data_IF_008071420070
#
_entry.id   IF_008071420070
#
_cell.length_a   1.000
_cell.length_b   1.000
_cell.length_c   1.000
_cell.angle_alpha   90.00
_cell.angle_beta   90.00
_cell.angle_gamma   90.00
#
_symmetry.space_group_name_H-M   'P 1'
#
loop_
_entity.id
_entity.type
_entity.pdbx_description
1 polymer ?
#
# COMPACT_ATOMS: atom_id res chain seq x y z
N UNK A 1 33.99 1.40 51.34
CA UNK A 1 33.62 2.13 50.02
C UNK A 1 33.31 0.55 48.87
N UNK A 2 33.55 -0.72 49.07
CA UNK A 2 33.04 -1.28 48.38
C UNK A 2 31.98 -1.55 48.19
N UNK A 3 31.36 -1.65 49.63
CA UNK A 3 29.56 -1.85 49.85
C UNK A 3 28.95 -0.54 48.64
N UNK A 4 29.28 0.37 48.91
CA UNK A 4 28.40 1.29 48.52
C UNK A 4 28.58 1.20 46.86
N UNK A 5 29.98 0.49 45.81
CA UNK A 5 30.09 0.01 44.78
C UNK A 5 28.76 -0.85 44.34
N UNK A 6 29.06 -1.83 45.46
CA UNK A 6 27.85 -3.21 45.04
C UNK A 6 26.57 -2.96 44.78
N UNK A 7 26.11 -1.60 45.96
CA UNK A 7 24.91 -0.92 46.08
C UNK A 7 24.65 -0.34 44.86
N UNK A 8 25.54 0.64 44.45
CA UNK A 8 25.39 1.14 42.74
C UNK A 8 24.71 0.48 41.70
N UNK A 9 26.05 -1.04 41.18
CA UNK A 9 25.85 -1.74 40.06
C UNK A 9 24.45 -2.52 40.77
N UNK A 10 23.98 -3.11 41.59
CA UNK A 10 22.93 -3.60 41.99
C UNK A 10 21.79 -3.07 41.60
N UNK A 11 21.83 -1.39 41.91
CA UNK A 11 20.61 -0.58 41.12
C UNK A 11 20.33 -0.07 39.81
N UNK A 12 21.77 -0.47 39.86
CA UNK A 12 21.88 -0.14 37.92
C UNK A 12 21.09 -1.54 37.26
N UNK A 13 21.02 -2.44 37.82
CA UNK A 13 21.24 -3.84 37.11
C UNK A 13 19.66 -3.97 37.49
N UNK A 14 18.62 -3.70 38.61
CA UNK A 14 17.81 -3.45 38.70
C UNK A 14 16.58 -2.26 37.49
N UNK A 15 17.35 -0.75 37.69
CA UNK A 15 16.78 -0.01 36.29
C UNK A 15 17.13 -0.67 34.84
N UNK A 16 17.92 -1.47 34.61
CA UNK A 16 18.25 -2.14 33.19
C UNK A 16 16.84 -3.17 33.59
N UNK A 17 16.51 -3.87 34.45
CA UNK A 17 15.51 -4.85 34.30
C UNK A 17 13.78 -4.51 34.23
N UNK A 18 13.73 -3.49 35.24
CA UNK A 18 12.32 -2.29 35.27
C UNK A 18 12.52 -1.83 33.11
N UNK A 19 13.17 -0.93 32.82
CA UNK A 19 13.48 -0.84 31.51
C UNK A 19 13.11 -1.90 30.42
N UNK A 20 13.95 -3.18 30.59
CA UNK A 20 13.36 -4.18 29.70
C UNK A 20 12.06 -4.92 30.27
N UNK A 21 11.48 -4.51 31.35
CA UNK A 21 10.00 -5.06 31.36
C UNK A 21 9.20 -3.77 30.93
N UNK A 22 9.70 -2.89 31.37
CA UNK A 22 8.68 -1.67 30.54
C UNK A 22 8.54 -1.79 28.91
N UNK A 23 10.25 -2.02 28.31
CA UNK A 23 10.52 -2.60 26.89
C UNK A 23 9.32 -3.45 26.28
N UNK A 24 9.32 -4.80 26.96
CA UNK A 24 8.62 -5.77 26.74
C UNK A 24 6.68 -5.60 27.17
N UNK A 25 6.42 -4.36 27.77
CA UNK A 25 4.85 -4.39 28.36
C UNK A 25 4.71 -2.97 27.21
N UNK A 26 5.84 -2.93 26.65
CA UNK A 26 5.72 -1.98 25.23
C UNK A 26 5.39 -2.49 23.97
N UNK A 27 5.85 -3.60 23.99
CA UNK A 27 5.92 -4.89 23.03
C UNK A 27 4.04 -5.26 23.05
N UNK A 28 3.33 -5.04 24.52
CA UNK A 28 2.25 -5.38 24.51
C UNK A 28 1.42 -4.42 23.94
N UNK A 29 1.90 -3.15 23.42
CA UNK A 29 1.20 -2.22 22.72
C UNK A 29 0.32 -2.94 21.85
N UNK A 30 -1.26 -3.08 21.83
CA UNK A 30 -2.08 -3.59 19.92
C UNK A 30 -1.66 -4.61 20.11
N UNK A 31 -1.65 -5.61 20.61
CA UNK A 31 -1.45 -7.24 20.07
C UNK A 31 -2.42 -7.59 18.97
N UNK A 32 -3.80 -7.13 18.91
CA UNK A 32 -4.61 -7.82 18.12
C UNK A 32 -4.29 -6.89 16.37
N UNK A 33 -3.55 -5.49 17.00
CA UNK A 33 -3.32 -4.58 15.45
C UNK A 33 -2.24 -4.83 15.13
N UNK A 34 -1.05 -5.91 15.83
CA UNK A 34 0.03 -6.89 15.43
C UNK A 34 -0.18 -7.91 14.48
N UNK A 35 -1.22 -8.22 15.31
CA UNK A 35 -1.21 -9.85 14.62
C UNK A 35 -1.88 -9.50 13.66
N UNK A 36 -2.94 -8.83 13.18
CA UNK A 36 -3.73 -8.34 11.89
C UNK A 36 -2.56 -7.85 11.01
N UNK A 37 -1.75 -6.99 11.30
CA UNK A 37 -0.93 -6.49 10.14
C UNK A 37 0.18 -7.76 10.22
N UNK A 38 0.37 -8.50 10.69
CA UNK A 38 1.66 -9.73 10.22
C UNK A 38 0.65 -10.81 9.47
N UNK A 39 -0.81 -10.95 9.73
CA UNK A 39 -1.39 -11.46 9.02
C UNK A 39 -1.49 -11.06 7.62
N UNK A 40 -1.99 -9.86 7.21
CA UNK A 40 -2.38 -9.00 5.89
C UNK A 40 -0.69 -9.18 5.37
N UNK A 41 0.07 -8.98 6.12
CA UNK A 41 1.42 -8.94 5.05
C UNK A 41 1.68 -10.05 4.86
N UNK A 42 1.35 -11.35 5.29
CA UNK A 42 2.29 -12.24 5.10
C UNK A 42 0.88 -12.71 4.04
N UNK A 43 -0.05 -12.83 3.89
CA UNK A 43 -1.16 -13.00 3.06
C UNK A 43 -0.62 -12.35 1.47
N UNK A 44 -0.62 -11.33 2.01
CA UNK A 44 -0.34 -10.38 0.83
C UNK A 44 0.79 -10.59 -0.28
N UNK A 45 1.97 -11.08 0.45
CA UNK A 45 3.28 -11.74 0.11
C UNK A 45 3.12 -13.17 -0.54
N UNK A 46 2.21 -14.22 -0.24
CA UNK A 46 1.80 -15.00 -0.55
C UNK A 46 0.78 -14.74 -1.81
N UNK A 47 0.14 -13.81 -1.75
CA UNK A 47 -0.51 -13.60 -2.94
C UNK A 47 0.32 -12.73 -4.23
N UNK A 48 0.95 -12.52 -4.05
CA UNK A 48 2.27 -11.72 -4.92
C UNK A 48 3.20 -12.28 -5.23
N UNK A 49 3.58 -13.76 -4.66
CA UNK A 49 4.40 -14.58 -4.70
C UNK A 49 3.44 -15.82 -6.38
N UNK A 50 2.61 -15.85 -6.42
CA UNK A 50 1.54 -16.41 -7.65
C UNK A 50 2.21 -16.04 -9.26
N UNK A 51 2.60 -16.46 -9.74
CA UNK A 51 2.97 -15.82 -10.84
C UNK A 51 1.49 -15.93 -11.95
N UNK A 52 1.35 -14.75 -12.38
CA UNK A 52 -0.19 -14.15 -13.01
C UNK A 52 -0.23 -15.13 -14.43
N UNK A 53 -1.47 -15.97 -14.80
CA UNK A 53 -2.10 -16.76 -15.84
C UNK A 53 -1.29 -15.95 -16.75
N UNK A 54 -0.66 -17.08 -18.23
CA UNK A 54 -0.79 -16.23 -19.08
C UNK A 54 -2.06 -15.61 -20.09
N UNK A 55 -2.11 -14.73 -20.31
CA UNK A 55 -3.34 -14.55 -20.83
C UNK A 55 -2.78 -14.59 -22.97
N UNK A 56 -1.56 -14.11 -23.23
CA UNK A 56 -1.29 -14.38 -24.41
C UNK A 56 -1.88 -15.47 -25.30
N UNK A 57 -1.85 -16.74 -24.47
CA UNK A 57 -2.59 -17.67 -24.70
C UNK A 57 -3.72 -18.36 -25.03
N UNK A 58 -4.83 -16.90 -24.48
CA UNK A 58 -6.59 -17.21 -23.90
C UNK A 58 -6.71 -16.09 -25.57
N UNK A 59 -6.19 -15.66 -26.51
CA UNK A 59 -6.34 -14.65 -27.30
C UNK A 59 -6.13 -15.53 -28.85
N UNK A 60 -6.56 -16.38 -28.98
CA UNK A 60 -5.99 -17.31 -30.52
C UNK A 60 -7.31 -17.49 -31.05
N UNK A 61 -8.21 -16.18 -31.04
CA UNK A 61 -9.23 -15.61 -32.18
C UNK A 61 -9.62 -14.28 -32.71
N UNK A 62 -8.48 -13.46 -32.66
CA UNK A 62 -9.07 -11.90 -32.55
C UNK A 62 -7.27 -11.17 -32.59
N UNK A 63 -7.25 -10.05 -33.51
CA UNK A 63 -6.11 -9.73 -33.96
C UNK A 63 -6.00 -8.32 -32.70
N UNK A 64 -5.56 -8.68 -31.71
CA UNK A 64 -5.11 -7.83 -30.77
C UNK A 64 -3.78 -8.66 -29.57
N UNK A 65 -2.38 -8.91 -31.03
CA UNK A 65 -1.54 -9.20 -29.97
C UNK A 65 -0.67 -8.57 -29.23
N UNK A 66 -1.16 -7.17 -29.52
CA UNK A 66 -0.28 -6.03 -28.85
C UNK A 66 -1.10 -5.93 -27.21
N UNK A 67 -0.32 -6.83 -26.34
CA UNK A 67 -0.49 -6.86 -24.95
C UNK A 67 -2.23 -7.27 -24.55
N UNK A 68 -2.01 -8.33 -23.46
CA UNK A 68 -3.09 -8.69 -22.40
C UNK A 68 -2.49 -7.74 -21.19
N UNK A 69 -3.07 -6.72 -21.01
CA UNK A 69 -3.10 -5.90 -19.99
C UNK A 69 -4.38 -5.97 -19.34
N UNK A 70 -4.16 -6.68 -17.94
CA UNK A 70 -5.28 -7.08 -17.19
C UNK A 70 -5.54 -5.83 -16.06
N UNK A 71 -6.53 -5.08 -15.93
CA UNK A 71 -6.31 -4.28 -15.15
C UNK A 71 -7.00 -5.17 -13.74
N UNK A 72 -6.07 -5.62 -12.80
CA UNK A 72 -6.13 -6.45 -11.57
C UNK A 72 -5.90 -5.57 -10.51
N UNK A 73 -7.48 -5.42 -9.74
CA UNK A 73 -7.07 -5.11 -8.09
C UNK A 73 -7.07 -6.05 -7.41
N UNK A 74 -6.11 -6.18 -6.79
CA UNK A 74 -5.78 -7.01 -5.96
C UNK A 74 -6.17 -6.85 -4.52
N UNK A 75 -7.33 -7.93 -4.05
CA UNK A 75 -8.01 -7.50 -2.83
C UNK A 75 -7.76 -9.20 -1.89
N UNK A 76 -7.40 -9.14 -0.73
CA UNK A 76 -7.44 -10.04 0.84
C UNK A 76 -8.43 -9.85 0.98
N UNK A 77 -9.22 -10.62 1.21
CA UNK A 77 -10.51 -10.40 2.15
C UNK A 77 -9.93 -11.41 3.48
N UNK A 78 -10.74 -11.05 4.47
CA UNK A 78 -10.48 -11.61 6.15
C UNK A 78 -11.78 -11.50 6.60
N UNK A 79 -11.78 -12.39 8.05
CA UNK A 79 -13.00 -12.28 9.02
C UNK A 79 -12.45 -11.42 10.05
N UNK A 80 -12.66 -10.33 10.42
CA UNK A 80 -11.76 -9.80 11.83
C UNK A 80 -12.58 -9.16 12.60
N UNK A 81 -12.31 -8.72 14.10
CA UNK A 81 -12.79 -7.88 14.69
C UNK A 81 -12.89 -6.28 14.58
N UNK A 82 -13.61 -5.39 14.84
CA UNK A 82 -13.32 -4.44 14.51
C UNK A 82 -11.83 -3.73 15.45
N UNK A 83 -12.04 -4.23 16.50
CA UNK A 83 -10.99 -3.89 17.53
C UNK A 83 -9.21 -4.25 17.47
N UNK A 84 -9.19 -5.03 16.62
CA UNK A 84 -8.07 -5.54 15.92
C UNK A 84 -7.50 -4.21 14.46
N UNK A 85 -8.74 -4.17 13.95
CA UNK A 85 -8.51 -2.80 13.00
C UNK A 85 -8.28 -1.34 14.17
N UNK A 86 -8.92 -1.15 14.60
CA UNK A 86 -8.85 0.47 15.14
C UNK A 86 -7.35 0.32 16.11
N UNK A 87 -7.03 -0.83 16.82
CA UNK A 87 -5.42 -1.47 17.24
C UNK A 87 -4.90 -0.79 15.94
N UNK A 88 -4.55 -1.82 15.10
CA UNK A 88 -4.01 -1.34 13.54
C UNK A 88 -3.41 0.50 13.30
N UNK A 89 -4.96 0.80 13.06
CA UNK A 89 -4.66 2.30 12.57
C UNK A 89 -4.62 2.71 13.96
N UNK A 90 -4.65 2.83 15.20
CA UNK A 90 -4.01 3.97 16.58
C UNK A 90 -2.87 3.16 16.78
N UNK A 91 -1.97 2.03 16.24
CA UNK A 91 -0.66 1.61 16.04
C UNK A 91 0.38 2.15 15.15
N UNK A 92 -0.56 2.68 13.76
CA UNK A 92 0.09 3.54 12.40
C UNK A 92 0.11 4.74 12.29
N UNK A 93 -0.75 5.25 13.60
CA UNK A 93 -1.18 6.86 13.71
C UNK A 93 -2.40 7.37 12.26
N UNK A 94 -2.91 6.32 11.73
CA UNK A 94 -4.01 6.26 10.48
C UNK A 94 -5.13 7.27 10.93
N UNK A 95 -5.76 8.06 9.97
CA UNK A 95 -7.06 8.06 10.08
C UNK A 95 -7.92 6.98 9.60
N UNK A 96 -9.37 7.30 9.99
CA UNK A 96 -10.66 6.65 9.12
C UNK A 96 -10.63 7.83 8.22
N UNK A 97 -11.24 7.65 7.31
CA UNK A 97 -12.22 7.98 6.35
C UNK A 97 -13.17 8.33 6.86
N UNK A 98 -14.21 9.60 6.54
CA UNK A 98 -15.46 9.91 6.92
C UNK A 98 -16.46 8.98 7.04
N UNK A 99 -16.91 8.65 8.02
CA UNK A 99 -17.64 7.22 8.44
C UNK A 99 -18.92 7.34 7.19
N UNK A 100 -18.74 6.02 6.23
CA UNK A 100 -19.75 5.71 5.77
C UNK A 100 -20.63 4.89 6.33
N UNK A 101 -22.18 5.17 5.91
CA UNK A 101 -23.03 4.01 6.38
C UNK A 101 -23.14 3.02 5.24
N UNK A 102 -22.91 1.52 5.26
CA UNK A 102 -23.40 0.49 5.02
C UNK A 102 -25.01 0.88 4.94
N UNK A 103 -25.20 -0.10 3.49
CA UNK A 103 -26.70 -0.23 3.01
C UNK A 103 -27.73 -0.79 3.86
N UNK A 104 -26.90 -0.99 4.94
CA UNK A 104 -28.00 -1.31 5.86
C UNK A 104 -27.65 -0.91 7.35
N UNK A 105 -27.19 -0.11 7.50
CA UNK A 105 -27.27 1.69 8.42
C UNK A 105 -25.93 0.97 9.54
N UNK A 106 -25.27 -0.06 9.02
CA UNK A 106 -24.12 -0.06 10.22
C UNK A 106 -23.07 0.81 9.25
N UNK A 107 -22.14 1.43 10.31
CA UNK A 107 -21.12 2.18 10.07
C UNK A 107 -19.80 1.09 9.31
N UNK A 108 -19.53 1.99 8.27
CA UNK A 108 -18.40 0.98 7.93
C UNK A 108 -16.47 1.55 8.21
N UNK A 109 -15.74 1.24 8.35
CA UNK A 109 -14.62 1.68 8.26
C UNK A 109 -13.59 1.66 7.17
N UNK A 110 -13.17 2.66 6.55
CA UNK A 110 -11.98 2.70 5.74
C UNK A 110 -10.85 3.84 5.98
N UNK A 111 -9.63 3.01 5.60
CA UNK A 111 -8.46 4.34 5.45
C UNK A 111 -7.96 3.83 4.43
N UNK A 112 -7.32 5.05 3.85
CA UNK A 112 -7.30 5.59 2.34
C UNK A 112 -6.05 5.58 2.40
N UNK A 113 -5.20 5.28 1.45
CA UNK A 113 -3.81 5.62 1.58
C UNK A 113 -3.35 5.94 0.22
N UNK A 114 -2.60 6.85 0.15
CA UNK A 114 -1.98 7.66 -0.93
C UNK A 114 -1.41 6.82 -1.78
N UNK A 115 -0.91 6.01 -1.58
CA UNK A 115 0.04 5.24 -2.40
C UNK A 115 -0.03 3.55 -2.13
N UNK A 116 0.42 2.36 -2.89
CA UNK A 116 0.83 1.15 -2.48
C UNK A 116 1.65 1.16 -1.62
N UNK A 117 2.81 2.18 -1.54
CA UNK A 117 3.90 2.02 -0.74
C UNK A 117 3.45 2.16 0.87
N UNK A 118 3.05 3.15 0.81
CA UNK A 118 2.12 3.37 1.92
C UNK A 118 1.61 3.01 2.85
N UNK A 119 0.48 2.29 1.66
CA UNK A 119 -0.19 0.36 2.56
C UNK A 119 1.24 -0.40 2.96
N UNK A 120 1.42 -0.38 2.14
CA UNK A 120 3.15 -1.59 2.60
C UNK A 120 3.90 -1.31 3.67
N UNK A 121 4.08 0.34 4.18
CA UNK A 121 4.42 0.54 5.24
C UNK A 121 3.66 0.15 6.35
N UNK A 122 2.50 0.50 6.24
CA UNK A 122 1.44 0.40 7.33
C UNK A 122 1.33 -0.67 7.43
N UNK A 123 1.48 -2.08 6.70
CA UNK A 123 1.55 -2.87 7.25
C UNK A 123 3.12 -3.67 7.56
N UNK A 124 3.68 -3.22 7.90
CA UNK A 124 4.65 -3.34 8.56
C UNK A 124 6.38 -4.06 7.97
N UNK A 125 5.98 -3.82 6.75
CA UNK A 125 7.21 -4.13 6.02
C UNK A 125 8.41 -3.48 5.90
N UNK A 126 9.66 -4.22 5.84
CA UNK A 126 11.14 -2.99 5.60
C UNK A 126 11.22 -3.14 4.15
N UNK A 127 11.91 -2.19 3.86
CA UNK A 127 12.14 -1.95 2.48
C UNK A 127 12.24 -2.21 1.87
N UNK A 128 13.04 -3.60 1.71
CA UNK A 128 13.53 -4.26 0.59
C UNK A 128 12.47 -5.25 0.43
N UNK A 129 11.21 -5.42 1.16
CA UNK A 129 10.44 -6.49 1.11
C UNK A 129 9.37 -5.50 0.61
N UNK A 130 9.24 -3.93 1.08
CA UNK A 130 8.19 -3.19 -0.21
C UNK A 130 8.16 -2.85 -1.44
N UNK A 131 9.70 -3.15 -2.01
CA UNK A 131 10.41 -2.75 -3.17
C UNK A 131 10.23 -4.02 -3.68
N UNK A 132 10.06 -5.22 -3.32
CA UNK A 132 9.99 -6.34 -3.96
C UNK A 132 8.04 -6.74 -4.08
N UNK A 133 7.48 -6.19 -2.79
CA UNK A 133 5.99 -6.59 -3.42
C UNK A 133 5.90 -5.20 -4.43
N UNK A 134 6.02 -4.33 -4.83
CA UNK A 134 6.06 -2.86 -5.11
C UNK A 134 5.63 -3.28 -6.72
N UNK A 135 7.29 -4.48 -7.00
CA UNK A 135 7.55 -4.81 -8.58
C UNK A 135 7.85 -6.25 -8.75
N UNK A 136 7.52 -7.04 -9.52
CA UNK A 136 8.08 -8.08 -9.10
C UNK A 136 8.21 -8.90 -10.86
N UNK A 137 9.31 -9.57 -11.12
CA UNK A 137 9.37 -10.35 -12.52
C UNK A 137 9.09 -12.00 -12.39
N UNK A 138 8.66 -12.61 -12.78
CA UNK A 138 8.18 -13.86 -13.13
C UNK A 138 9.01 -14.48 -14.09
N UNK A 139 9.04 -15.55 -14.55
CA UNK A 139 9.81 -16.39 -15.20
C UNK A 139 8.61 -17.77 -15.60
N UNK A 140 8.22 -18.23 -16.54
CA UNK A 140 7.40 -19.02 -17.03
C UNK A 140 7.86 -20.40 -18.22
N UNK A 141 7.41 -21.17 -17.94
CA UNK A 141 8.47 -22.46 -19.07
C UNK A 141 8.03 -21.94 -20.48
N UNK A 142 7.28 -21.36 -20.69
CA UNK A 142 7.20 -20.93 -22.11
C UNK A 142 8.14 -19.14 -22.36
N UNK A 143 8.96 -19.16 -21.21
CA UNK A 143 9.73 -18.18 -21.63
C UNK A 143 9.35 -16.89 -21.65
N UNK A 144 7.97 -16.35 -21.39
CA UNK A 144 7.59 -15.02 -21.21
C UNK A 144 7.99 -14.71 -19.82
N UNK A 145 8.45 -13.36 -19.13
CA UNK A 145 8.59 -12.92 -18.39
C UNK A 145 7.69 -11.65 -17.93
N UNK A 146 6.41 -12.16 -17.59
CA UNK A 146 5.65 -10.99 -16.90
C UNK A 146 6.02 -10.43 -15.71
N UNK A 147 6.12 -9.19 -15.79
CA UNK A 147 5.74 -8.81 -14.19
C UNK A 147 4.75 -7.72 -13.46
N UNK A 148 4.40 -8.50 -12.11
CA UNK A 148 3.43 -7.81 -11.53
C UNK A 148 4.44 -6.57 -10.98
N UNK A 149 3.09 -4.99 -11.13
CA UNK A 149 3.46 -4.01 -10.61
C UNK A 149 2.35 -3.35 -9.87
N UNK A 150 2.50 -2.81 -8.37
CA UNK A 150 1.50 -2.23 -7.75
C UNK A 150 1.35 -0.76 -7.87
N UNK A 151 0.83 -0.59 -9.13
CA UNK A 151 0.46 1.10 -9.76
C UNK A 151 -0.84 0.93 -10.44
N UNK A 152 -1.50 2.00 -10.24
CA UNK A 152 -2.79 2.32 -10.48
C UNK A 152 -2.94 2.92 -12.20
N UNK A 153 -3.45 2.51 -12.68
CA UNK A 153 -3.49 2.61 -14.49
C UNK A 153 -5.07 2.57 -14.61
N UNK A 154 -5.40 3.56 -15.67
CA UNK A 154 -6.62 3.37 -16.39
C UNK A 154 -5.65 3.85 -18.18
N UNK A 155 -7.09 2.81 -18.76
CA UNK A 155 -7.41 3.31 -20.21
C UNK A 155 -8.31 4.36 -20.55
N UNK A 156 -7.66 5.58 -21.28
CA UNK A 156 -8.43 6.54 -21.26
C UNK A 156 -9.57 5.92 -22.78
N UNK A 157 -10.20 6.98 -23.30
CA UNK A 157 -10.95 6.48 -24.52
C UNK A 157 -10.77 6.57 -26.06
N UNK A 158 -9.26 6.85 -25.72
CA UNK A 158 -8.80 6.83 -27.28
C UNK A 158 -7.87 5.67 -27.44
N UNK A 159 -7.71 4.92 -26.49
CA UNK A 159 -6.50 3.63 -26.13
C UNK A 159 -5.31 3.51 -25.37
N UNK A 160 -4.97 5.04 -25.22
CA UNK A 160 -3.82 4.82 -24.52
C UNK A 160 -3.51 4.93 -22.91
N UNK A 161 -2.76 4.27 -22.63
CA UNK A 161 -2.53 3.45 -20.89
C UNK A 161 -1.69 5.07 -20.51
N UNK A 162 -2.35 5.54 -19.33
CA UNK A 162 -2.07 6.10 -17.96
C UNK A 162 -1.63 5.35 -16.97
N UNK A 163 -0.09 5.65 -16.60
CA UNK A 163 0.57 4.74 -15.20
C UNK A 163 0.33 5.81 -14.02
N UNK A 164 -0.41 5.73 -13.08
CA UNK A 164 -0.24 6.72 -12.08
C UNK A 164 0.73 6.46 -11.23
N UNK A 165 2.00 7.65 -11.30
CA UNK A 165 2.90 7.42 -10.74
C UNK A 165 2.87 8.23 -9.17
N UNK A 166 2.25 9.37 -9.01
CA UNK A 166 2.32 9.94 -7.87
C UNK A 166 1.03 11.09 -8.31
N UNK A 167 0.31 11.24 -7.02
CA UNK A 167 -0.95 12.13 -6.77
C UNK A 167 -0.32 13.70 -5.93
N UNK A 168 -0.58 14.47 -6.28
CA UNK A 168 -0.09 15.35 -5.51
C UNK A 168 -1.33 15.55 -4.51
N UNK A 169 -0.73 16.24 -3.04
CA UNK A 169 -1.41 16.73 -1.64
C UNK A 169 -2.83 17.36 -2.03
N UNK A 170 -2.71 17.89 -3.10
CA UNK A 170 -3.52 19.60 -3.33
C UNK A 170 -4.39 18.80 -4.11
N UNK A 171 -4.37 17.68 -4.29
CA UNK A 171 -5.31 16.85 -5.30
C UNK A 171 -5.80 17.21 -6.64
N UNK A 172 -4.92 18.23 -7.38
CA UNK A 172 -5.36 18.74 -8.40
C UNK A 172 -4.15 18.64 -9.58
N UNK A 173 -3.64 18.33 -9.07
CA UNK A 173 -2.03 17.37 -10.33
C UNK A 173 -1.40 15.69 -9.55
N UNK A 174 -1.70 15.26 -10.72
CA UNK A 174 -1.19 14.17 -10.84
C UNK A 174 0.07 13.78 -11.66
N UNK A 175 0.97 13.06 -11.33
CA UNK A 175 2.13 12.66 -12.09
C UNK A 175 2.02 11.08 -12.82
N UNK A 176 1.99 11.12 -13.97
CA UNK A 176 1.56 9.99 -14.72
C UNK A 176 2.70 9.91 -15.67
N UNK A 177 2.77 8.39 -16.28
CA UNK A 177 3.45 7.91 -17.37
C UNK A 177 2.36 7.58 -18.23
N UNK A 178 2.91 7.67 -19.83
CA UNK A 178 1.81 7.76 -20.88
C UNK A 178 2.72 7.53 -22.32
N UNK A 179 2.50 6.65 -23.36
CA UNK A 179 3.10 6.78 -24.35
C UNK A 179 2.18 8.02 -25.35
N UNK A 180 2.77 8.42 -26.53
CA UNK A 180 2.15 9.04 -27.73
C UNK A 180 1.78 8.37 -28.00
N UNK A 181 2.09 6.94 -27.85
CA UNK A 181 1.11 6.17 -28.97
C UNK A 181 1.07 4.56 -28.37
N UNK A 182 0.31 3.75 -28.57
CA UNK A 182 0.52 2.30 -28.07
C UNK A 182 0.76 1.28 -29.25
N UNK A 183 1.25 2.03 -29.96
CA UNK A 183 1.85 0.64 -31.44
C UNK A 183 3.10 0.29 -30.74
N UNK A 184 3.02 -1.65 -30.91
CA UNK A 184 3.80 -2.17 -30.37
C UNK A 184 4.40 -2.64 -31.19
N UNK A 185 5.34 -3.08 -31.97
CA UNK A 185 6.44 -3.78 -32.76
C UNK A 185 6.56 -5.05 -32.33
N UNK A 186 5.66 -6.35 -33.07
CA UNK A 186 5.85 -7.70 -33.27
C UNK A 186 7.61 -8.25 -32.54
N UNK A 187 8.58 -7.34 -33.73
CA UNK A 187 9.58 -7.65 -34.26
C UNK A 187 10.80 -7.48 -33.69
N UNK A 188 10.57 -6.08 -32.92
CA UNK A 188 11.41 -5.55 -32.09
C UNK A 188 11.05 -6.09 -30.54
N UNK A 189 10.02 -6.19 -30.25
CA UNK A 189 9.23 -6.45 -29.23
C UNK A 189 9.68 -5.43 -28.44
N UNK A 190 9.04 -3.79 -28.64
CA UNK A 190 9.43 -2.93 -28.21
C UNK A 190 8.14 -2.19 -29.00
N UNK A 191 7.81 -0.78 -28.03
CA UNK A 191 6.86 0.41 -28.39
C UNK A 191 7.60 1.06 -29.65
N UNK A 192 6.89 1.47 -30.00
CA UNK A 192 7.61 2.51 -31.10
C UNK A 192 7.82 4.20 -30.33
N UNK A 193 6.99 4.60 -29.09
CA UNK A 193 7.34 5.47 -28.71
C UNK A 193 7.26 5.11 -27.23
N UNK A 194 7.96 5.58 -26.54
CA UNK A 194 8.69 5.75 -25.09
C UNK A 194 7.80 5.17 -23.96
N UNK A 195 7.58 5.39 -22.70
CA UNK A 195 6.93 6.11 -21.66
C UNK A 195 7.27 7.60 -21.44
N UNK A 196 6.74 8.55 -21.45
CA UNK A 196 7.51 9.78 -20.98
C UNK A 196 6.44 9.95 -19.82
N UNK A 197 7.23 10.67 -18.51
CA UNK A 197 6.80 10.81 -17.44
C UNK A 197 6.08 12.62 -17.74
N UNK A 198 5.07 13.15 -17.04
CA UNK A 198 4.28 14.30 -17.29
C UNK A 198 3.67 14.78 -16.16
N UNK A 199 3.44 15.60 -15.81
CA UNK A 199 2.73 16.27 -14.32
C UNK A 199 1.75 16.91 -15.12
N UNK A 200 0.65 16.63 -15.10
CA UNK A 200 -0.79 17.11 -15.41
C UNK A 200 -1.75 17.45 -14.54
N UNK A 201 -2.98 18.26 -14.88
CA UNK A 201 -4.24 18.49 -14.07
C UNK A 201 -4.95 17.00 -14.08
N UNK A 202 -5.37 16.60 -12.67
CA UNK A 202 -6.26 15.60 -12.60
C UNK A 202 -7.13 15.89 -12.96
N UNK A 203 -8.08 16.61 -13.61
CA UNK A 203 -9.17 16.79 -14.87
C UNK A 203 -9.25 16.50 -15.87
N UNK A 204 -8.14 16.30 -16.49
CA UNK A 204 -7.50 15.92 -17.62
C UNK A 204 -7.84 14.73 -17.70
N UNK A 205 -8.15 13.56 -16.89
CA UNK A 205 -7.97 12.35 -16.38
C UNK A 205 -9.24 11.52 -15.96
N UNK A 206 -10.60 11.78 -17.34
CA UNK A 206 -12.03 11.81 -17.03
C UNK A 206 -12.29 10.40 -16.08
N UNK A 207 -11.32 9.27 -16.10
CA UNK A 207 -11.90 8.44 -15.49
C UNK A 207 -10.66 7.88 -14.04
N UNK A 208 -9.82 9.24 -13.84
CA UNK A 208 -9.04 8.50 -12.25
C UNK A 208 -10.19 8.87 -11.49
N UNK A 209 -10.04 8.13 -10.56
CA UNK A 209 -10.72 8.00 -9.28
C UNK A 209 -9.98 9.22 -8.56
N UNK A 210 -10.76 10.12 -7.63
CA UNK A 210 -10.29 10.97 -6.88
C UNK A 210 -9.39 10.37 -5.64
N UNK A 211 -9.34 9.52 -5.05
CA UNK A 211 -8.57 8.67 -3.98
C UNK A 211 -7.84 7.77 -4.81
N UNK A 212 -6.56 7.11 -4.43
CA UNK A 212 -5.85 5.79 -4.84
C UNK A 212 -6.44 5.05 -4.33
N UNK A 213 -6.86 3.55 -5.34
CA UNK A 213 -7.31 2.62 -4.78
C UNK A 213 -6.48 1.70 -3.81
N UNK A 214 -5.53 2.32 -3.14
CA UNK A 214 -4.81 1.59 -2.02
C UNK A 214 -5.70 1.69 -0.50
N UNK A 215 -6.79 0.47 -0.27
CA UNK A 215 -7.33 1.08 0.86
C UNK A 215 -6.90 -0.59 1.81
N UNK A 216 -7.34 -0.31 3.41
CA UNK A 216 -8.20 -1.11 4.11
C UNK A 216 -9.47 -0.65 4.59
N UNK A 217 -10.72 -1.26 4.02
CA UNK A 217 -12.08 -1.29 4.27
C UNK A 217 -12.44 -2.63 5.65
N UNK A 218 -12.98 -2.02 5.96
CA UNK A 218 -13.83 -3.00 7.10
C UNK A 218 -15.71 -2.90 7.19
N UNK A 219 -16.40 -4.50 6.87
CA UNK A 219 -17.32 -4.07 6.93
C UNK A 219 -18.12 -4.40 8.13
N UNK A 220 -18.87 -4.67 9.28
CA UNK A 220 -19.89 -5.38 10.21
C UNK A 220 -20.57 -6.31 9.41
N UNK A 221 -20.14 -7.53 10.00
CA UNK A 221 -21.20 -8.73 9.89
C UNK A 221 -22.86 -8.55 9.80
N UNK A 222 -23.59 -9.05 9.20
CA UNK A 222 -25.46 -8.97 9.29
C UNK A 222 -25.59 -9.57 10.63
N UNK A 223 -24.89 -10.06 11.72
CA UNK A 223 -25.52 -11.35 12.36
C UNK A 223 -25.35 -10.48 13.19
N UNK A 224 -24.51 -9.43 14.04
CA UNK A 224 -24.65 -9.15 15.22
C UNK A 224 -25.99 -8.40 16.08
N UNK A 225 -26.98 -9.12 16.30
CA UNK A 225 -28.13 -8.70 17.11
C UNK A 225 -28.36 -8.61 18.34
N UNK A 226 -27.95 -9.26 18.73
CA UNK A 226 -28.26 -9.62 20.19
C UNK A 226 -27.14 -9.70 21.57
N UNK A 227 -26.23 -9.63 20.98
CA UNK A 227 -24.67 -9.91 22.00
C UNK A 227 -23.90 -8.79 22.00
N UNK A 228 -24.08 -8.14 21.09
CA UNK A 228 -22.77 -7.43 21.20
C UNK A 228 -22.55 -6.19 21.78
N UNK A 229 -22.57 -6.16 23.00
CA UNK A 229 -21.91 -5.41 24.53
C UNK A 229 -21.10 -3.85 24.08
N UNK A 230 -20.11 -4.59 23.06
CA UNK A 230 -19.26 -3.48 23.00
C UNK A 230 -18.53 -3.82 21.35
N UNK A 231 -18.87 -2.50 21.14
CA UNK A 231 -18.36 -2.52 19.38
C UNK A 231 -17.16 -2.99 18.70
N UNK A 232 -16.32 -3.13 19.73
CA UNK A 232 -14.51 -3.52 19.44
C UNK A 232 -14.86 -4.79 18.92
N UNK A 233 -15.78 -6.07 19.52
CA UNK A 233 -15.87 -7.14 19.81
C UNK A 233 -16.52 -7.36 18.33
N UNK A 234 -16.98 -6.70 17.46
CA UNK A 234 -17.87 -6.58 16.22
C UNK A 234 -16.86 -7.31 15.29
N UNK A 235 -16.99 -8.65 14.84
CA UNK A 235 -17.12 -9.46 13.58
C UNK A 235 -17.33 -8.81 12.46
N UNK A 236 -16.47 -8.54 11.46
CA UNK A 236 -16.94 -8.35 10.40
C UNK A 236 -15.74 -7.89 9.27
N UNK A 237 -16.26 -7.96 7.68
CA UNK A 237 -15.12 -8.41 6.31
C UNK A 237 -14.27 -7.28 6.47
N UNK A 238 -13.13 -7.34 6.76
CA UNK A 238 -11.89 -6.88 6.03
C UNK A 238 -11.34 -6.99 5.02
N UNK A 239 -11.24 -6.07 4.27
CA UNK A 239 -10.73 -6.26 2.67
C UNK A 239 -9.38 -4.99 2.41
N UNK A 240 -8.89 -6.09 2.39
CA UNK A 240 -7.31 -5.11 1.99
C UNK A 240 -7.13 -4.93 0.10
N UNK A 241 -7.12 -3.78 -0.41
CA UNK A 241 -7.19 -3.46 -1.42
C UNK A 241 -6.22 -2.50 -2.26
N UNK A 242 -5.34 -3.40 -2.99
CA UNK A 242 -4.52 -2.47 -3.84
C UNK A 242 -4.64 -2.37 -5.49
N UNK A 243 -3.96 -1.23 -6.15
CA UNK A 243 -3.88 -1.55 -7.44
C UNK A 243 -3.00 -1.98 -7.76
N UNK A 244 -3.30 -2.87 -9.59
CA UNK A 244 -1.89 -3.84 -9.74
C UNK A 244 -2.65 -3.95 -11.11
N UNK A 245 -0.74 -3.97 -11.83
CA UNK A 245 -1.13 -3.76 -13.23
C UNK A 245 -0.01 -5.50 -13.18
N UNK A 246 -0.30 -5.79 -14.38
CA UNK A 246 0.38 -7.05 -14.96
C UNK A 246 0.87 -6.85 -16.27
N UNK A 247 2.43 -6.83 -16.49
CA UNK A 247 2.63 -6.51 -18.29
C UNK A 247 3.63 -7.73 -18.62
N UNK A 248 3.25 -8.32 -19.64
CA UNK A 248 4.27 -9.22 -20.33
C UNK A 248 5.20 -8.75 -21.35
N UNK A 249 4.96 -7.35 -21.97
CA UNK A 249 5.72 -7.23 -23.31
C UNK A 249 7.23 -5.82 -22.91
N UNK A 250 6.05 -5.09 -21.90
CA UNK A 250 6.93 -4.19 -21.72
C UNK A 250 7.42 -3.89 -20.07
N UNK A 251 7.90 -5.01 -19.90
CA UNK A 251 8.06 -5.20 -18.37
C UNK A 251 9.27 -4.21 -17.90
N UNK A 252 10.40 -3.75 -18.83
CA UNK A 252 11.36 -2.77 -18.15
C UNK A 252 11.31 -2.09 -18.05
N UNK A 253 10.38 -0.73 -18.88
CA UNK A 253 9.74 0.13 -19.24
C UNK A 253 8.58 0.06 -17.27
N UNK A 254 7.81 -0.46 -17.54
CA UNK A 254 7.00 -0.33 -16.43
C UNK A 254 7.63 -0.29 -14.81
N UNK A 255 8.59 -1.15 -14.79
CA UNK A 255 9.39 -1.44 -13.99
C UNK A 255 10.26 0.23 -13.48
N UNK A 256 10.79 0.62 -14.28
CA UNK A 256 11.78 1.76 -14.60
C UNK A 256 10.53 2.93 -13.74
N UNK A 257 9.95 3.18 -13.98
CA UNK A 257 8.55 3.77 -13.54
C UNK A 257 8.65 3.64 -11.94
N UNK A 258 8.51 1.89 -11.47
CA UNK A 258 8.38 2.01 -9.68
C UNK A 258 10.06 2.19 -9.07
N UNK A 259 11.02 1.93 -9.95
CA UNK A 259 12.13 2.10 -9.53
C UNK A 259 12.68 3.74 -9.52
N UNK A 260 12.42 4.36 -10.47
CA UNK A 260 12.71 6.12 -10.41
C UNK A 260 11.79 7.01 -9.90
N UNK A 261 10.53 6.43 -9.24
CA UNK A 261 9.57 7.03 -8.27
C UNK A 261 9.90 6.67 -6.87
N UNK A 262 11.13 5.91 -6.36
CA UNK A 262 11.63 5.44 -4.80
C UNK A 262 12.95 6.80 -5.01
N UNK A 263 13.21 7.22 -6.03
CA UNK A 263 14.58 7.89 -5.94
C UNK A 263 14.60 9.42 -6.10
N UNK A 264 13.20 9.99 -5.99
CA UNK A 264 13.18 11.37 -5.89
C UNK A 264 13.25 11.98 -4.25
N UNK A 265 13.60 13.61 -4.60
CA UNK A 265 13.67 13.90 -3.27
C UNK A 265 12.58 14.54 -2.74
N UNK A 266 12.30 14.37 -1.71
CA UNK A 266 10.78 15.22 -0.59
C UNK A 266 11.51 16.93 -0.32
N UNK A 267 11.07 17.35 -1.72
CA UNK A 267 11.01 18.75 -1.87
C UNK A 267 9.85 19.43 -0.83
N UNK A 268 10.15 20.20 0.26
CA UNK A 268 9.05 20.27 1.19
C UNK A 268 8.73 19.87 2.46
N UNK A 269 9.71 19.10 3.16
CA UNK A 269 9.16 19.55 4.60
C UNK A 269 10.14 21.42 5.22
N UNK A 270 9.16 21.58 5.33
CA UNK A 270 9.45 23.12 6.36
C UNK A 270 10.41 22.07 7.74
N UNK A 271 11.55 22.93 8.08
CA UNK A 271 12.90 23.01 8.77
C UNK A 271 11.56 23.48 10.32
N UNK A 272 11.57 22.54 10.86
CA UNK A 272 10.90 22.18 12.62
C UNK A 272 12.13 22.53 13.08
N UNK A 273 12.88 24.04 13.06
CA UNK A 273 14.06 24.62 13.78
C UNK A 273 14.03 24.65 15.08
N UNK A 274 14.15 23.84 16.36
CA UNK A 274 14.33 23.94 17.21
C UNK A 274 15.29 25.13 18.01
N UNK A 275 14.56 25.90 18.74
CA UNK A 275 14.61 27.02 19.74
C UNK A 275 13.84 26.67 20.92
N UNK A 276 14.94 26.53 21.45
CA UNK A 276 14.37 26.69 23.19
C UNK A 276 14.34 27.94 23.79
N UNK A 277 12.97 27.59 25.26
CA UNK A 277 13.65 28.77 26.38
C UNK A 277 13.96 29.88 26.61
N UNK A 278 12.96 30.87 27.04
CA UNK A 278 13.10 31.31 27.62
C UNK A 278 12.16 31.64 28.71
N UNK A 279 12.59 31.49 30.07
CA UNK A 279 11.66 31.69 31.24
C UNK A 279 12.08 33.53 31.45
N UNK A 280 10.81 34.17 31.82
CA UNK A 280 10.93 35.49 32.52
C UNK A 280 9.77 36.04 32.74
N UNK A 281 9.22 35.91 34.31
CA UNK A 281 8.18 36.38 34.50
C UNK A 281 7.93 37.96 34.87
N UNK A 282 6.64 38.14 35.71
CA UNK A 282 5.96 39.17 36.27
C UNK A 282 4.92 38.10 36.96
#
# INVERSE_FOLDING_TARGET
>A
MAACKEQLAASRLSLNGIRALQAVAQQEHYPLGRALQRWLSCRLVERLKMCPPSELNKARGSASQAESRTKVTLTIDMVTDKGALDELVQMQSLAYDVPATSSRGKALRTVQFHSPDLLLQALGMAAPLRNWCLSRRFARKDGSTPARVLLEWLCDDQGSTWYVLRRHPTGELVDVAVREDEVFDPLCHAYAHPLVRKTIPVASLLRLMPACPASLRWCPAGVTGILAFDERHTCGKLTLTLPCCVVELATNEVLGLVEAAVDGPVEGAPDSGVSGVVRGGQ
#
